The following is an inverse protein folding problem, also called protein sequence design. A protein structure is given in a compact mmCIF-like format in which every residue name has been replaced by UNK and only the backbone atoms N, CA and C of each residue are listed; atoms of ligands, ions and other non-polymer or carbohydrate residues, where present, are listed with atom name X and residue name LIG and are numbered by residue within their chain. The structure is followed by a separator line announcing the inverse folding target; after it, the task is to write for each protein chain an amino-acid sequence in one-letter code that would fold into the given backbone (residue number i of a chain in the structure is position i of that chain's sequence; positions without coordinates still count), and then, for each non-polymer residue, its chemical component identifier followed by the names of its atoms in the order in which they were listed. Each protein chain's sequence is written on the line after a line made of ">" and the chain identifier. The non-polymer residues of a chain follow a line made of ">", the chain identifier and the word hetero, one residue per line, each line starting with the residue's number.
data_IF_394217012139
#
_entry.id   IF_394217012139
#
_cell.length_a   1.000
_cell.length_b   1.000
_cell.length_c   1.000
_cell.angle_alpha   90.00
_cell.angle_beta   90.00
_cell.angle_gamma   90.00
#
_symmetry.space_group_name_H-M   'P 1'
#
loop_
_entity.id
_entity.type
_entity.pdbx_description
1 polymer ?
#
# COMPACT_ATOMS: atom_id res chain seq x y z
N UNK A 1 -31.81 -16.22 8.31
CA UNK A 1 -31.35 -16.41 8.14
C UNK A 1 -30.97 -16.01 7.67
N UNK A 2 -30.91 -15.89 7.92
CA UNK A 2 -29.71 -16.40 7.55
C UNK A 2 -29.61 -16.05 7.43
N UNK A 3 -29.10 -16.05 7.40
CA UNK A 3 -28.70 -15.93 7.16
C UNK A 3 -28.19 -16.19 7.28
N UNK A 4 -28.24 -15.95 7.18
CA UNK A 4 -26.99 -16.23 7.47
C UNK A 4 -26.59 -16.00 7.10
N UNK A 5 -26.81 -15.70 7.04
CA UNK A 5 -26.35 -16.15 6.78
C UNK A 5 -26.04 -16.03 7.05
N UNK A 6 -25.96 -15.84 7.45
CA UNK A 6 -25.18 -15.82 7.27
C UNK A 6 -24.86 -15.55 7.59
N UNK A 7 -24.62 -15.23 7.47
CA UNK A 7 -24.55 -15.24 7.60
C UNK A 7 -24.69 -14.78 7.33
N UNK A 8 -24.42 -14.31 7.99
CA UNK A 8 -24.35 -14.39 7.90
C UNK A 8 -24.20 -13.64 8.05
N UNK A 9 -24.49 -13.65 9.05
CA UNK A 9 -24.25 -12.83 7.91
C UNK A 9 -23.36 -11.49 8.68
N UNK A 10 -22.99 -11.06 10.18
CA UNK A 10 -22.46 -9.85 10.70
C UNK A 10 -21.32 -10.59 10.57
N UNK A 11 -20.47 -11.70 10.62
CA UNK A 11 -19.18 -11.92 10.24
C UNK A 11 -18.45 -11.87 8.95
N UNK A 12 -19.54 -11.55 7.80
CA UNK A 12 -19.16 -11.41 6.42
C UNK A 12 -18.43 -10.51 5.95
N UNK A 13 -18.77 -9.31 6.83
CA UNK A 13 -18.54 -8.24 6.36
C UNK A 13 -17.16 -7.92 6.68
N UNK A 14 -16.59 -8.91 7.73
CA UNK A 14 -15.05 -9.03 8.55
C UNK A 14 -14.45 -9.20 7.16
N UNK A 15 -15.25 -10.37 6.11
CA UNK A 15 -14.38 -11.49 5.20
C UNK A 15 -13.89 -10.39 3.99
N UNK A 16 -15.28 -9.21 4.33
CA UNK A 16 -15.01 -8.12 2.76
C UNK A 16 -13.60 -7.03 3.01
N UNK A 17 -13.36 -6.71 4.44
CA UNK A 17 -12.62 -5.69 4.34
C UNK A 17 -10.68 -6.32 3.95
N UNK A 18 -10.16 -5.90 3.17
CA UNK A 18 -8.60 -6.66 3.00
C UNK A 18 -7.85 -5.91 3.37
N UNK A 19 -6.16 -6.34 3.72
CA UNK A 19 -5.51 -6.05 4.57
C UNK A 19 -4.77 -4.91 3.57
N UNK A 20 -3.96 -4.20 4.21
CA UNK A 20 -3.15 -3.13 3.17
C UNK A 20 -2.27 -4.20 2.10
N UNK A 21 -2.56 -4.31 0.86
CA UNK A 21 -1.61 -4.78 -0.26
C UNK A 21 -1.52 -4.04 -1.39
N UNK A 22 -0.08 -3.84 -1.50
CA UNK A 22 0.61 -3.16 -3.13
C UNK A 22 1.43 -4.08 -3.69
N UNK A 23 1.44 -4.09 -5.46
CA UNK A 23 1.52 -4.99 -5.88
C UNK A 23 2.17 -4.43 -7.74
N UNK A 24 2.89 -4.78 -8.07
CA UNK A 24 3.00 -4.64 -9.71
C UNK A 24 2.25 -5.41 -9.92
N UNK A 25 1.54 -5.11 -11.15
CA UNK A 25 0.25 -6.09 -11.78
C UNK A 25 0.64 -5.65 -13.58
N UNK A 26 1.92 -4.53 -13.83
CA UNK A 26 1.96 -3.74 -15.12
C UNK A 26 3.45 -3.73 -15.09
N UNK A 27 3.74 -3.86 -16.35
CA UNK A 27 5.36 -3.03 -16.18
C UNK A 27 5.67 -2.97 -17.95
N UNK A 28 5.99 -1.76 -18.45
CA UNK A 28 6.86 -1.03 -19.67
C UNK A 28 7.84 -0.58 -19.51
N UNK A 29 8.53 0.03 -20.49
CA UNK A 29 9.91 0.40 -20.34
C UNK A 29 10.17 1.56 -20.07
N UNK A 30 8.69 2.45 -19.58
CA UNK A 30 9.07 3.64 -18.51
C UNK A 30 8.39 3.69 -17.69
N UNK A 31 7.41 2.82 -17.36
CA UNK A 31 6.76 2.27 -15.76
C UNK A 31 6.15 1.56 -15.62
N UNK A 32 6.14 1.32 -14.14
CA UNK A 32 5.20 0.71 -13.38
C UNK A 32 4.50 0.79 -13.00
N UNK A 33 3.10 0.18 -12.94
CA UNK A 33 1.38 -0.09 -12.66
C UNK A 33 1.77 -1.08 -11.52
N UNK A 34 0.84 0.14 -10.68
CA UNK A 34 1.19 -0.78 -9.22
C UNK A 34 -0.41 -0.60 -8.99
N UNK A 35 -0.71 -1.60 -7.64
CA UNK A 35 -2.46 -1.88 -7.51
C UNK A 35 -2.31 -1.67 -6.24
N UNK A 36 -2.83 -0.55 -5.16
CA UNK A 36 -3.04 -0.44 -4.31
C UNK A 36 -4.37 -1.14 -3.48
N UNK A 37 -4.85 -1.74 -2.73
CA UNK A 37 -5.56 -2.46 -2.22
C UNK A 37 -5.64 -2.04 -0.53
N UNK A 38 -6.97 -1.91 -0.17
CA UNK A 38 -7.15 -1.42 1.79
C UNK A 38 -8.54 -1.56 1.96
N UNK A 39 -9.23 -2.73 2.57
CA UNK A 39 -10.12 -2.40 2.66
C UNK A 39 -11.14 -2.97 1.44
N UNK A 40 -12.15 -2.15 1.49
CA UNK A 40 -12.63 -2.26 0.15
C UNK A 40 -12.40 -1.16 -1.24
N UNK A 41 -11.27 -0.11 -0.80
CA UNK A 41 -10.62 0.58 -2.04
C UNK A 41 -9.84 -0.08 -3.07
N UNK A 42 -9.94 0.26 -3.87
CA UNK A 42 -8.93 -0.80 -4.56
C UNK A 42 -8.17 0.68 -6.12
N UNK A 43 -7.11 0.86 -6.38
CA UNK A 43 -6.85 1.86 -6.41
C UNK A 43 -5.35 1.26 -7.61
N UNK A 44 -5.65 1.91 -8.88
CA UNK A 44 -4.27 1.69 -9.55
C UNK A 44 -3.24 3.15 -10.14
N UNK A 45 -2.15 3.15 -10.35
CA UNK A 45 -1.74 3.96 -10.42
C UNK A 45 -0.10 3.44 -10.97
N UNK A 46 0.38 4.68 -12.09
CA UNK A 46 1.86 4.55 -12.60
C UNK A 46 2.53 4.85 -11.82
N UNK A 47 3.76 4.64 -12.30
CA UNK A 47 5.04 5.62 -11.49
C UNK A 47 6.49 4.67 -12.39
N UNK A 48 7.30 6.07 -12.71
CA UNK A 48 8.32 6.03 -13.69
C UNK A 48 9.65 5.97 -12.93
N UNK A 49 10.40 4.84 -12.87
CA UNK A 49 11.62 4.31 -11.74
C UNK A 49 13.08 5.89 -11.84
N UNK A 50 13.07 6.20 -13.79
CA UNK A 50 13.47 6.93 -13.57
C UNK A 50 13.50 8.44 -13.11
N UNK A 51 12.15 9.01 -12.37
CA UNK A 51 11.60 10.00 -12.40
C UNK A 51 12.28 10.26 -10.39
N UNK A 52 11.57 9.25 -9.86
CA UNK A 52 11.81 8.97 -8.89
C UNK A 52 12.25 7.08 -8.46
N UNK A 53 13.10 7.03 -8.18
CA UNK A 53 13.19 5.33 -7.16
C UNK A 53 12.69 5.31 -6.39
N UNK A 54 10.90 4.90 -6.95
CA UNK A 54 9.86 4.14 -5.74
C UNK A 54 10.50 3.01 -5.05
N UNK A 55 11.47 2.14 -6.00
CA UNK A 55 11.39 0.87 -5.26
C UNK A 55 12.34 1.34 -3.98
N UNK A 56 13.33 2.22 -4.48
CA UNK A 56 14.07 2.32 -2.83
C UNK A 56 13.50 2.90 -2.09
N UNK A 57 12.83 3.48 -2.17
CA UNK A 57 11.63 4.42 -1.46
C UNK A 57 11.49 3.04 -0.56
N UNK A 58 10.83 2.21 -1.23
CA UNK A 58 9.49 0.99 -0.80
C UNK A 58 10.63 0.18 0.29
N UNK A 59 11.96 -0.24 -0.14
CA UNK A 59 12.74 -0.70 0.62
C UNK A 59 13.27 -0.22 1.74
N UNK A 60 13.55 1.26 1.96
CA UNK A 60 13.66 2.13 3.32
C UNK A 60 12.50 2.13 3.73
N UNK A 61 11.36 1.88 2.93
CA UNK A 61 10.02 2.37 4.26
C UNK A 61 10.22 0.60 5.03
N UNK A 62 10.69 -0.34 4.17
CA UNK A 62 10.48 -1.86 4.88
C UNK A 62 11.53 -1.96 5.98
N UNK A 63 12.91 -0.84 5.76
CA UNK A 63 13.78 -1.02 6.84
C UNK A 63 13.14 -0.50 7.71
N UNK A 64 12.46 0.80 7.47
CA UNK A 64 12.31 1.65 8.70
C UNK A 64 11.08 1.27 9.42
N UNK A 65 10.66 0.21 9.41
CA UNK A 65 8.91 -0.46 9.62
C UNK A 65 9.34 -0.97 10.65
N UNK A 66 10.44 -1.60 10.05
CA UNK A 66 11.16 -3.02 11.38
C UNK A 66 12.37 -2.64 12.43
N UNK A 67 12.42 -1.44 11.97
CA UNK A 67 13.67 -0.54 12.77
C UNK A 67 12.85 0.03 14.24
N UNK A 68 11.85 0.17 14.03
CA UNK A 68 10.30 0.61 14.88
C UNK A 68 10.34 2.39 14.09
N UNK A 69 10.85 3.29 13.29
CA UNK A 69 10.26 4.35 12.46
C UNK A 69 9.04 4.93 13.25
N UNK A 70 8.41 5.76 13.81
CA UNK A 70 7.24 6.13 14.00
C UNK A 70 6.47 6.91 12.60
N UNK A 71 7.05 7.15 11.44
CA UNK A 71 6.65 7.82 10.69
C UNK A 71 7.47 7.04 9.24
N UNK A 72 6.81 6.65 8.25
CA UNK A 72 7.66 6.50 6.56
C UNK A 72 6.24 6.30 5.66
N UNK A 73 7.51 7.04 4.81
CA UNK A 73 6.93 7.59 3.59
C UNK A 73 7.52 6.79 2.52
N UNK A 74 6.54 6.42 0.91
CA UNK A 74 7.11 6.17 -0.29
C UNK A 74 6.54 7.10 -1.17
N UNK A 75 7.18 7.36 -2.08
CA UNK A 75 6.71 8.76 -3.07
C UNK A 75 7.00 7.80 -4.54
N UNK A 76 5.66 8.23 -5.34
CA UNK A 76 5.47 7.23 -7.23
C UNK A 76 5.42 8.80 -7.74
N UNK A 77 6.33 8.48 -8.41
CA UNK A 77 5.95 9.79 -9.65
C UNK A 77 6.42 8.86 -11.02
N UNK A 78 4.92 9.67 -11.91
CA UNK A 78 4.77 9.84 -13.13
C UNK A 78 5.38 11.36 -14.36
N UNK A 79 4.98 10.75 -15.65
CA UNK A 79 4.52 12.69 -16.10
C UNK A 79 3.62 13.48 -15.54
N UNK A 80 2.49 12.59 -15.14
CA UNK A 80 1.18 13.69 -14.42
C UNK A 80 1.13 13.71 -13.15
N UNK A 81 2.02 13.06 -12.60
CA UNK A 81 1.54 13.62 -11.41
C UNK A 81 2.24 12.53 -9.77
N UNK A 82 2.25 12.52 -8.91
CA UNK A 82 2.54 11.68 -7.98
C UNK A 82 1.61 11.43 -6.80
N UNK A 83 1.92 10.21 -5.81
CA UNK A 83 1.35 9.14 -5.40
C UNK A 83 2.31 9.12 -4.17
N UNK A 84 1.58 9.24 -2.87
CA UNK A 84 2.51 9.24 -1.49
C UNK A 84 1.51 8.19 -1.20
N UNK A 85 2.65 7.46 -0.54
CA UNK A 85 1.92 6.43 1.15
C UNK A 85 2.85 6.84 2.31
N UNK A 86 2.05 7.01 2.70
CA UNK A 86 2.08 7.22 4.45
C UNK A 86 1.80 6.43 5.40
N UNK A 87 2.62 5.98 6.57
CA UNK A 87 2.71 5.22 7.50
C UNK A 87 3.23 5.96 8.99
N UNK A 88 2.18 6.05 9.83
CA UNK A 88 2.70 6.76 10.98
C UNK A 88 2.20 6.19 12.19
N UNK A 89 2.72 6.44 13.24
CA UNK A 89 2.79 5.83 14.79
C UNK A 89 3.92 4.73 15.44
N UNK A 90 3.52 5.38 16.91
CA UNK A 90 4.11 4.35 17.57
C UNK A 90 4.17 3.37 17.83
N UNK A 91 3.40 2.06 17.59
CA UNK A 91 3.23 1.15 17.82
C UNK A 91 3.48 -0.27 16.84
N UNK A 92 2.65 -0.93 16.92
CA UNK A 92 2.88 -2.02 16.12
C UNK A 92 1.63 -1.85 15.20
N UNK A 93 0.39 -1.19 15.34
CA UNK A 93 -0.50 -0.89 14.30
C UNK A 93 -0.02 0.42 14.05
N UNK A 94 -0.07 1.09 12.71
CA UNK A 94 0.28 2.52 12.23
C UNK A 94 -0.96 2.92 11.78
N UNK A 95 -1.27 4.24 11.54
CA UNK A 95 -2.34 4.76 10.49
C UNK A 95 -1.77 5.15 9.00
N UNK A 96 -2.01 4.34 8.21
CA UNK A 96 -2.03 4.41 7.23
C UNK A 96 -2.69 5.46 6.54
N UNK A 97 -2.28 6.09 5.33
CA UNK A 97 -3.32 7.12 4.05
C UNK A 97 -2.63 7.24 2.82
N UNK A 98 -3.61 6.68 2.10
CA UNK A 98 -2.50 7.19 0.61
C UNK A 98 -3.12 8.33 -0.21
N UNK A 99 -2.01 9.02 -0.49
CA UNK A 99 -2.40 10.56 -0.74
C UNK A 99 -2.49 11.15 -2.38
N UNK A 100 -2.66 11.63 -3.21
CA UNK A 100 -2.44 12.42 -4.26
C UNK A 100 -1.72 13.58 -4.90
N UNK A 101 -1.54 14.07 -5.64
CA UNK A 101 -0.43 15.11 -5.87
C UNK A 101 -0.94 16.63 -5.25
N UNK A 102 -2.19 16.52 -5.22
CA UNK A 102 -2.40 17.65 -4.52
C UNK A 102 -2.48 17.67 -3.17
N UNK A 103 -2.29 16.34 -2.35
CA UNK A 103 -2.22 16.55 -0.70
C UNK A 103 -3.70 15.86 -0.31
N UNK A 104 -4.20 15.10 -1.49
CA UNK A 104 -5.77 14.63 -0.49
C UNK A 104 -5.73 13.34 -0.75
N UNK A 105 -6.24 12.78 0.38
CA UNK A 105 -6.35 11.16 0.93
C UNK A 105 -7.54 11.14 -0.55
N UNK A 106 -6.95 10.00 -1.01
CA UNK A 106 -7.80 9.21 -2.01
C UNK A 106 -8.85 8.05 -1.11
N UNK A 107 -10.11 8.37 -1.34
CA UNK A 107 -11.22 7.73 -0.93
C UNK A 107 -10.85 5.83 -0.79
N UNK A 108 -11.18 5.63 0.70
CA UNK A 108 -11.11 4.00 1.32
C UNK A 108 -9.33 4.03 1.08
N UNK A 109 -8.68 4.59 0.86
CA UNK A 109 -7.19 4.08 1.73
C UNK A 109 -6.57 5.11 2.40
N UNK A 110 -7.32 4.84 3.49
CA UNK A 110 -6.68 4.89 4.64
C UNK A 110 -7.15 4.30 6.01
N UNK A 111 -6.63 3.70 7.00
CA UNK A 111 -6.49 2.97 8.06
C UNK A 111 -5.51 2.57 8.66
N UNK A 112 -5.96 1.40 9.60
CA UNK A 112 -5.28 0.58 10.63
C UNK A 112 -4.04 -0.17 9.32
N UNK A 113 -2.71 -0.21 9.57
CA UNK A 113 -1.42 -1.16 9.03
C UNK A 113 -0.86 -1.58 10.12
N UNK A 114 -0.60 -3.30 10.19
CA UNK A 114 0.66 -3.69 11.18
C UNK A 114 1.54 -3.20 10.28
N UNK A 115 2.70 -3.10 11.44
CA UNK A 115 3.74 -2.72 11.06
C UNK A 115 4.74 -3.38 10.32
N UNK A 116 4.61 -4.81 11.03
CA UNK A 116 5.75 -5.94 10.20
C UNK A 116 4.82 -6.85 9.18
N UNK A 117 3.59 -6.96 9.26
CA UNK A 117 2.61 -7.31 8.10
C UNK A 117 3.46 -6.46 7.01
N UNK A 118 3.44 -4.96 6.85
CA UNK A 118 3.25 -3.80 5.98
C UNK A 118 4.65 -4.23 5.37
N UNK A 119 6.10 -4.42 5.90
CA UNK A 119 7.42 -4.87 5.63
C UNK A 119 7.21 -5.68 5.21
N UNK A 120 6.70 -6.98 5.12
CA UNK A 120 6.99 -7.80 4.51
C UNK A 120 6.47 -7.94 3.37
N UNK A 121 4.97 -7.67 3.12
CA UNK A 121 4.38 -7.41 2.49
C UNK A 121 5.04 -6.28 0.97
N UNK A 122 6.01 -5.68 1.94
CA UNK A 122 6.95 -4.57 0.60
C UNK A 122 8.01 -5.81 0.16
N UNK A 123 8.85 -6.17 1.15
CA UNK A 123 9.62 -7.07 1.11
C UNK A 123 8.98 -8.40 -0.20
N UNK A 124 8.07 -8.84 -0.20
CA UNK A 124 7.79 -10.03 -1.15
C UNK A 124 7.65 -9.28 -2.39
N UNK A 125 7.17 -7.96 -2.56
CA UNK A 125 6.77 -7.28 -3.22
C UNK A 125 8.76 -7.05 -4.46
N UNK A 126 9.52 -6.55 -3.34
CA UNK A 126 10.83 -6.48 -4.01
C UNK A 126 10.77 -7.37 -4.82
N UNK A 127 11.28 -8.43 -3.96
CA UNK A 127 11.69 -10.00 -4.07
C UNK A 127 11.28 -10.38 -5.62
N UNK A 128 9.66 -9.98 -5.72
CA UNK A 128 8.98 -10.29 -7.16
C UNK A 128 9.57 -9.47 -7.93
N UNK A 129 10.67 -8.35 -7.70
CA UNK A 129 10.75 -7.48 -8.90
C UNK A 129 11.50 -8.21 -9.21
N UNK A 130 13.00 -8.48 -8.22
CA UNK A 130 14.55 -9.08 -8.39
C UNK A 130 14.21 -10.43 -9.41
N UNK A 131 13.16 -11.24 -9.06
CA UNK A 131 12.85 -12.13 -10.05
C UNK A 131 12.51 -12.06 -11.16
N UNK A 132 11.69 -11.26 -11.77
CA UNK A 132 11.59 -11.21 -12.94
C UNK A 132 12.27 -10.39 -13.91
#
# INVERSE_FOLDING_TARGET
>A
MPYQDASPAGQHFMNFSRPLALAVVARAADALTFELIYGFGQYRFDADPARHDCLADLAQMADALEAGHDHVEAVFRDADGEIRLLLQGDDDVLQFACYDGAGSVLPWLQGDAGRYATARMIRELLASQDAA
#
